data_IF_757867099033
#
_entry.id   IF_757867099033
#
_cell.length_a   1.000
_cell.length_b   1.000
_cell.length_c   1.000
_cell.angle_alpha   90.00
_cell.angle_beta   90.00
_cell.angle_gamma   90.00
#
_symmetry.space_group_name_H-M   'P 1'
#
loop_
_entity.id
_entity.type
_entity.pdbx_description
1 polymer ?
#
# COMPACT_ATOMS: atom_id res chain seq x y z
N UNK A 1 8.73 1.66 14.90
CA UNK A 1 8.98 0.70 14.16
C UNK A 1 8.78 1.18 12.81
N UNK A 2 9.47 0.89 12.02
CA UNK A 2 9.21 0.67 10.40
C UNK A 2 8.50 -0.24 10.06
N UNK A 3 7.78 0.25 9.09
CA UNK A 3 6.34 -0.94 8.13
C UNK A 3 7.48 -2.55 7.94
N UNK A 4 8.53 -2.17 7.32
CA UNK A 4 9.28 -3.75 7.13
C UNK A 4 9.67 -4.45 8.31
N UNK A 5 10.35 -4.00 9.24
CA UNK A 5 10.49 -4.14 10.56
C UNK A 5 8.81 -4.86 11.65
N UNK A 6 8.13 -4.11 11.64
CA UNK A 6 6.57 -4.36 11.75
C UNK A 6 6.29 -5.69 10.95
N UNK A 7 6.35 -5.85 10.01
CA UNK A 7 5.98 -6.73 8.77
C UNK A 7 6.81 -8.12 9.06
N UNK A 8 8.05 -8.19 9.51
CA UNK A 8 8.92 -9.37 9.69
C UNK A 8 8.77 -10.29 11.31
N UNK A 9 8.64 -9.16 12.26
CA UNK A 9 8.27 -9.42 13.64
C UNK A 9 6.52 -9.97 13.70
N UNK A 10 6.06 -9.68 13.28
CA UNK A 10 4.50 -10.54 12.84
C UNK A 10 5.09 -11.75 12.11
N UNK A 11 5.25 -12.18 11.12
CA UNK A 11 6.04 -13.08 10.80
C UNK A 11 6.86 -13.87 11.25
N UNK A 12 7.96 -13.10 12.61
CA UNK A 12 8.85 -14.36 13.02
C UNK A 12 9.84 -14.56 12.35
N UNK A 13 10.13 -13.61 11.66
CA UNK A 13 11.16 -13.69 10.71
C UNK A 13 12.86 -12.95 11.72
N UNK A 14 12.24 -12.04 12.80
CA UNK A 14 13.25 -11.07 13.24
C UNK A 14 12.91 -11.07 14.90
N UNK A 15 13.45 -11.18 15.70
CA UNK A 15 12.70 -11.14 17.41
C UNK A 15 12.02 -9.86 17.69
N UNK A 16 10.99 -10.46 18.73
CA UNK A 16 10.16 -9.20 19.05
C UNK A 16 9.03 -9.49 18.42
N UNK A 17 7.82 -8.65 19.30
CA UNK A 17 6.43 -8.08 19.09
C UNK A 17 6.31 -7.16 17.67
N UNK A 18 5.49 -7.22 17.13
CA UNK A 18 5.13 -6.14 15.89
C UNK A 18 4.35 -5.04 17.45
N UNK A 19 5.08 -3.33 17.20
CA UNK A 19 4.14 -2.81 17.87
C UNK A 19 2.73 -2.80 17.34
N UNK A 20 1.87 -3.28 16.45
CA UNK A 20 0.74 -2.92 16.05
C UNK A 20 0.80 -4.36 15.00
N UNK A 21 -0.42 -4.72 14.78
CA UNK A 21 -0.98 -5.63 13.59
C UNK A 21 -0.34 -4.98 12.21
N UNK A 22 0.09 -5.57 11.54
CA UNK A 22 0.53 -5.34 9.77
C UNK A 22 -0.67 -4.94 9.26
N UNK A 23 -1.45 -4.00 8.57
CA UNK A 23 -2.07 -3.62 7.75
C UNK A 23 -1.67 -3.49 6.54
N UNK A 24 -2.83 -3.82 5.62
CA UNK A 24 -3.36 -3.69 4.03
C UNK A 24 -4.50 -3.24 3.93
N UNK A 25 -4.15 -2.33 3.32
CA UNK A 25 -5.41 -1.92 2.62
C UNK A 25 -5.44 -1.10 0.87
N UNK A 26 -6.98 -1.15 0.60
CA UNK A 26 -6.31 -0.27 -1.07
C UNK A 26 -7.35 0.61 -0.61
N UNK A 27 -7.13 1.81 -2.39
CA UNK A 27 -8.16 2.88 -2.45
C UNK A 27 -8.55 2.88 -3.77
N UNK A 28 -9.95 3.18 -3.83
CA UNK A 28 -10.44 3.31 -5.02
C UNK A 28 -10.04 4.27 -5.70
N UNK A 29 -10.22 5.14 -7.00
CA UNK A 29 -9.58 6.03 -7.72
C UNK A 29 -9.78 7.54 -6.71
N UNK A 30 -11.10 7.69 -6.43
CA UNK A 30 -11.70 8.73 -5.46
C UNK A 30 -10.88 9.18 -4.77
N UNK A 31 -10.35 8.11 -4.23
CA UNK A 31 -9.25 8.21 -2.30
C UNK A 31 -8.50 8.75 -2.81
N UNK A 32 -7.72 8.00 -3.85
CA UNK A 32 -6.53 7.89 -4.58
C UNK A 32 -5.91 9.47 -4.91
N UNK A 33 -7.26 9.84 -5.58
CA UNK A 33 -7.11 11.20 -6.16
C UNK A 33 -6.77 12.69 -4.94
N UNK A 34 -7.93 12.12 -4.25
CA UNK A 34 -8.50 12.84 -2.99
C UNK A 34 -6.66 12.95 -2.33
N UNK A 35 -6.36 11.46 -1.31
CA UNK A 35 -5.48 11.78 -0.29
C UNK A 35 -3.86 11.73 -1.11
N UNK A 36 -3.73 11.65 -2.53
CA UNK A 36 -2.65 11.98 -3.56
C UNK A 36 -2.51 13.84 -3.47
N UNK A 37 -3.61 14.48 -3.43
CA UNK A 37 -3.68 15.95 -3.64
C UNK A 37 -3.41 16.32 -1.81
N UNK A 38 -4.20 15.36 -0.75
CA UNK A 38 -3.38 16.07 0.43
C UNK A 38 -2.52 15.74 1.04
N UNK A 39 -1.70 15.10 0.68
CA UNK A 39 -0.29 14.65 0.87
C UNK A 39 0.64 15.23 0.27
N UNK A 40 0.33 15.91 -1.10
CA UNK A 40 1.39 16.17 -1.52
C UNK A 40 1.74 15.14 -2.73
N UNK A 41 1.39 14.07 -2.85
CA UNK A 41 1.59 12.81 -3.35
C UNK A 41 0.99 12.65 -4.50
N UNK A 42 1.86 12.30 -5.96
CA UNK A 42 1.09 12.25 -6.94
C UNK A 42 0.66 11.42 -7.43
N UNK A 43 -0.36 10.77 -7.61
CA UNK A 43 -1.17 9.81 -7.88
C UNK A 43 -0.83 8.68 -8.82
N UNK A 44 -0.11 7.46 -8.51
CA UNK A 44 0.65 6.49 -9.86
C UNK A 44 -0.78 5.25 -10.11
N UNK A 45 -1.18 4.99 -11.43
CA UNK A 45 -2.12 4.21 -11.79
C UNK A 45 -1.41 2.92 -12.27
N UNK A 46 -1.01 1.55 -11.62
CA UNK A 46 -0.82 0.58 -12.28
C UNK A 46 -1.77 -0.03 -13.58
N UNK A 47 -2.34 0.37 -14.59
CA UNK A 47 -3.43 -0.70 -15.39
C UNK A 47 -3.06 -1.87 -15.12
N UNK A 48 -4.85 -2.45 -15.17
CA UNK A 48 -4.62 -4.08 -15.61
C UNK A 48 -6.03 -4.09 -16.30
N UNK A 49 -6.34 -5.05 -16.85
CA UNK A 49 -7.20 -5.85 -17.32
C UNK A 49 -8.49 -5.40 -16.32
N UNK A 50 -8.51 -5.83 -15.09
CA UNK A 50 -9.70 -5.83 -14.43
C UNK A 50 -9.43 -4.80 -13.77
N UNK A 51 -10.29 -4.14 -13.43
CA UNK A 51 -10.53 -2.64 -12.59
C UNK A 51 -10.04 -2.60 -11.32
N UNK A 52 -10.70 -3.50 -10.53
CA UNK A 52 -10.41 -3.57 -9.20
C UNK A 52 -9.10 -4.28 -8.87
N UNK A 53 -8.27 -4.73 -9.95
CA UNK A 53 -6.81 -4.99 -10.02
C UNK A 53 -5.82 -3.82 -9.93
N UNK A 54 -6.42 -2.72 -10.76
CA UNK A 54 -6.14 -1.79 -11.04
C UNK A 54 -5.57 -0.99 -9.88
N UNK A 55 -6.77 -0.62 -8.90
CA UNK A 55 -6.52 -0.07 -7.98
C UNK A 55 -6.02 -0.48 -6.68
N UNK A 56 -6.19 -1.80 -6.53
CA UNK A 56 -4.81 -2.52 -5.85
C UNK A 56 -3.64 -3.08 -5.92
N UNK A 57 -3.18 -2.37 -6.91
CA UNK A 57 -1.90 -2.78 -7.34
C UNK A 57 -1.13 -1.23 -7.55
N UNK A 58 -2.05 0.20 -7.31
CA UNK A 58 -1.99 1.50 -7.35
C UNK A 58 -1.65 2.07 -6.20
N UNK A 59 -0.93 3.31 -6.24
CA UNK A 59 -0.75 4.30 -5.45
C UNK A 59 -0.10 3.67 -4.04
N UNK A 60 0.64 2.92 -3.75
CA UNK A 60 1.86 2.67 -3.21
C UNK A 60 2.37 3.53 -2.26
N UNK A 61 2.67 4.74 -2.82
CA UNK A 61 3.38 5.77 -2.34
C UNK A 61 2.36 6.46 -0.51
N UNK A 62 1.52 6.38 -1.64
CA UNK A 62 0.38 7.09 -1.15
C UNK A 62 -0.66 6.12 0.12
N UNK A 63 -0.93 4.93 0.27
CA UNK A 63 -1.12 3.74 1.18
C UNK A 63 -0.34 3.71 2.37
N UNK A 64 1.13 3.94 2.04
CA UNK A 64 2.19 3.44 2.52
C UNK A 64 3.14 5.10 3.92
N UNK A 65 1.94 6.54 3.01
CA UNK A 65 2.12 7.39 3.80
C UNK A 65 0.78 7.54 4.31
N UNK A 66 0.19 7.06 4.33
CA UNK A 66 -1.38 6.76 5.33
C UNK A 66 -1.12 5.62 6.18
N UNK A 67 -0.28 4.63 6.22
CA UNK A 67 -0.06 3.64 7.16
C UNK A 67 -0.03 1.92 7.30
N UNK A 68 -0.44 1.90 5.11
CA UNK A 68 -0.16 0.60 4.63
C UNK A 68 0.89 -0.16 5.30
N UNK A 69 1.15 -0.99 5.44
CA UNK A 69 2.49 -1.25 5.92
C UNK A 69 3.13 -2.01 5.04
N UNK A 70 1.97 -2.68 3.63
CA UNK A 70 2.90 -3.42 2.21
C UNK A 70 2.75 -2.50 1.01
N UNK A 71 3.39 -3.04 0.32
CA UNK A 71 3.65 -2.48 -0.97
C UNK A 71 3.27 -3.44 -1.75
N UNK A 72 1.85 -3.60 -2.55
CA UNK A 72 1.29 -4.04 -3.52
C UNK A 72 1.67 -4.05 -5.15
N UNK A 73 1.89 -5.33 -5.42
CA UNK A 73 2.17 -5.30 -6.91
C UNK A 73 1.29 -6.25 -7.95
N UNK A 74 1.52 -6.56 -8.65
CA UNK A 74 0.60 -7.00 -9.99
C UNK A 74 1.17 -7.39 -11.33
N UNK A 75 0.49 -8.23 -11.65
CA UNK A 75 0.67 -7.79 -13.40
C UNK A 75 -0.48 -6.85 -14.26
N UNK A 76 0.01 -6.03 -15.31
CA UNK A 76 -0.22 -5.16 -15.65
C UNK A 76 -0.55 -5.40 -16.91
N UNK A 77 -0.99 -4.65 -17.64
CA UNK A 77 -1.24 -4.51 -19.14
C UNK A 77 0.08 -4.18 -19.67
N UNK A 78 0.45 -4.55 -20.86
CA UNK A 78 1.42 -4.97 -22.01
C UNK A 78 1.90 -3.58 -22.60
#
# INVERSE_FOLDING_TARGET
MNNRERVLRAFGKIDGNPDRPPMQFDLCRKLTDHFGKKLGIKPDYTLSYYEDLTYRISANDIRTAMGSDCVVVGGTVA
#
